data_IF_518478151082
#
_entry.id   IF_518478151082
#
_cell.length_a   1.000
_cell.length_b   1.000
_cell.length_c   1.000
_cell.angle_alpha   90.00
_cell.angle_beta   90.00
_cell.angle_gamma   90.00
#
_symmetry.space_group_name_H-M   'P 1'
#
loop_
_entity.id
_entity.type
_entity.pdbx_description
1 polymer ?
#
# COMPACT_ATOMS: atom_id res chain seq x y z
N UNK A 1 -4.81 -2.69 -15.87
CA UNK A 1 -4.64 -3.90 -16.50
C UNK A 1 -5.13 -4.60 -17.68
N UNK A 2 -3.73 -4.58 -18.66
CA UNK A 2 -4.25 -4.68 -20.03
C UNK A 2 -4.06 -6.16 -20.66
N UNK A 3 -5.58 -5.76 -21.54
CA UNK A 3 -5.65 -8.16 -22.07
C UNK A 3 -5.03 -8.53 -22.74
N UNK A 4 -3.90 -7.66 -23.50
CA UNK A 4 -2.72 -8.03 -24.70
C UNK A 4 -1.64 -8.99 -23.93
N UNK A 5 -2.00 -9.18 -22.96
CA UNK A 5 -0.38 -9.87 -22.15
C UNK A 5 -1.16 -11.57 -22.05
N UNK A 6 -2.43 -11.27 -21.71
CA UNK A 6 -3.35 -12.61 -21.54
C UNK A 6 -2.98 -13.10 -22.41
N UNK A 7 -3.65 -12.67 -23.54
CA UNK A 7 -4.39 -13.07 -25.44
C UNK A 7 -2.46 -13.64 -25.59
N UNK A 8 -1.50 -12.93 -25.56
CA UNK A 8 -0.26 -13.28 -25.81
C UNK A 8 0.19 -14.96 -25.32
N UNK A 9 -0.11 -14.47 -24.02
CA UNK A 9 0.44 -16.05 -22.72
C UNK A 9 -0.58 -17.34 -23.11
N UNK A 10 -1.94 -17.16 -23.32
CA UNK A 10 -2.80 -17.72 -23.65
C UNK A 10 -2.70 -18.47 -25.07
N UNK A 11 -2.07 -17.62 -25.88
CA UNK A 11 -1.98 -18.09 -27.56
C UNK A 11 -0.44 -18.77 -27.41
N UNK A 12 0.50 -18.62 -26.63
CA UNK A 12 1.60 -19.27 -26.41
C UNK A 12 1.35 -20.48 -26.24
N UNK A 13 0.44 -20.55 -25.17
CA UNK A 13 0.09 -21.81 -24.18
C UNK A 13 -0.87 -22.85 -25.03
N UNK A 14 -1.79 -22.14 -25.41
CA UNK A 14 -2.68 -23.36 -26.36
C UNK A 14 -2.03 -23.90 -27.66
N UNK A 15 -1.74 -23.03 -27.91
CA UNK A 15 -0.64 -23.41 -29.20
C UNK A 15 0.65 -24.96 -29.58
N UNK A 16 0.91 -24.87 -27.97
CA UNK A 16 1.43 -25.94 -27.68
C UNK A 16 1.04 -27.06 -27.84
N UNK A 17 -0.31 -27.29 -27.48
CA UNK A 17 -1.46 -28.40 -28.03
C UNK A 17 -1.70 -29.02 -29.41
N UNK A 18 -1.44 -28.32 -30.13
CA UNK A 18 -1.68 -28.70 -31.65
C UNK A 18 -0.40 -28.26 -32.45
N UNK A 19 0.96 -27.94 -31.62
CA UNK A 19 2.16 -27.55 -32.54
C UNK A 19 2.78 -28.65 -33.21
N UNK A 20 2.42 -30.42 -33.19
CA UNK A 20 3.17 -31.06 -33.52
C UNK A 20 2.26 -31.32 -34.95
N UNK A 21 2.01 -30.61 -35.83
CA UNK A 21 1.85 -30.69 -37.08
C UNK A 21 2.64 -31.74 -38.44
N UNK A 22 2.22 -32.48 -38.97
CA UNK A 22 3.54 -33.23 -39.42
C UNK A 22 4.15 -32.84 -40.57
N UNK A 23 3.30 -32.31 -41.48
CA UNK A 23 4.12 -32.01 -42.79
C UNK A 23 3.79 -31.10 -43.37
N UNK A 24 4.60 -30.54 -44.17
CA UNK A 24 4.74 -28.76 -44.84
C UNK A 24 3.58 -28.39 -45.62
N UNK A 25 2.49 -29.79 -45.80
CA UNK A 25 1.42 -29.24 -46.55
C UNK A 25 0.43 -29.02 -46.02
N UNK A 26 0.65 -29.26 -44.66
CA UNK A 26 -0.37 -28.97 -43.17
C UNK A 26 -0.44 -27.75 -42.48
N UNK A 27 -1.27 -26.53 -42.32
CA UNK A 27 -1.64 -25.46 -41.30
C UNK A 27 -2.35 -25.67 -40.09
N UNK A 28 -1.99 -25.21 -38.80
CA UNK A 28 -2.84 -24.98 -38.21
C UNK A 28 -2.35 -23.66 -37.55
N UNK A 29 -3.59 -22.72 -37.60
CA UNK A 29 -3.36 -21.26 -36.97
C UNK A 29 -4.35 -21.10 -35.66
N UNK A 30 -4.24 -20.55 -34.74
CA UNK A 30 -5.04 -20.18 -33.52
C UNK A 30 -5.75 -18.91 -33.87
N UNK A 31 -6.55 -18.19 -33.53
CA UNK A 31 -7.09 -17.19 -33.15
C UNK A 31 -7.90 -17.13 -31.81
N UNK A 32 -7.84 -15.96 -31.42
CA UNK A 32 -8.23 -16.26 -29.64
C UNK A 32 -9.28 -14.65 -30.11
N UNK A 33 -10.60 -14.70 -29.52
CA UNK A 33 -11.99 -14.19 -29.35
C UNK A 33 -12.44 -13.82 -28.12
N UNK A 34 -11.53 -12.78 -27.52
CA UNK A 34 -12.34 -12.47 -26.21
C UNK A 34 -13.69 -12.47 -25.95
N UNK A 35 -14.60 -12.73 -25.01
CA UNK A 35 -15.96 -12.64 -25.28
C UNK A 35 -15.88 -12.03 -24.31
N UNK A 36 -15.74 -12.11 -23.06
CA UNK A 36 -16.08 -11.52 -21.34
C UNK A 36 -14.33 -11.84 -20.79
N UNK A 37 -14.11 -10.38 -20.47
CA UNK A 37 -13.29 -10.06 -19.31
C UNK A 37 -13.77 -9.96 -17.78
N UNK A 38 -13.23 -10.47 -16.76
CA UNK A 38 -13.35 -10.21 -15.61
C UNK A 38 -11.61 -9.89 -14.23
N UNK A 39 -11.93 -9.30 -13.66
CA UNK A 39 -10.87 -8.98 -12.62
C UNK A 39 -11.32 -10.76 -11.53
N UNK A 40 -10.11 -11.40 -11.56
CA UNK A 40 -10.35 -12.58 -10.34
C UNK A 40 -9.43 -11.94 -8.73
N UNK A 41 -11.02 -12.21 -8.19
CA UNK A 41 -10.39 -11.46 -6.26
C UNK A 41 -10.66 -9.99 -6.29
N UNK A 42 -10.07 -9.88 -5.03
CA UNK A 42 -10.50 -8.03 -4.69
C UNK A 42 -9.90 -7.28 -5.56
N UNK A 43 -10.81 -6.51 -6.53
CA UNK A 43 -10.10 -5.79 -7.57
C UNK A 43 -9.15 -6.56 -8.58
N UNK A 44 -8.61 -7.58 -8.94
CA UNK A 44 -7.91 -8.13 -9.49
C UNK A 44 -6.60 -8.61 -8.90
N UNK A 45 -6.86 -8.43 -7.63
CA UNK A 45 -5.82 -9.29 -6.44
C UNK A 45 -6.11 -10.40 -5.94
N UNK A 46 -5.30 -11.77 -6.30
CA UNK A 46 -5.46 -12.79 -6.01
C UNK A 46 -4.14 -13.46 -4.76
N UNK A 47 -3.46 -12.49 -4.94
CA UNK A 47 -2.06 -13.14 -3.40
C UNK A 47 -0.94 -12.22 -4.26
N UNK A 48 0.35 -12.22 -3.06
CA UNK A 48 1.76 -11.77 -3.07
C UNK A 48 2.72 -12.60 -4.12
N UNK A 49 4.05 -12.18 -4.08
CA UNK A 49 4.91 -13.27 -4.35
C UNK A 49 5.87 -12.31 -3.68
N UNK A 50 7.18 -13.81 -3.61
CA UNK A 50 7.91 -13.42 -2.76
C UNK A 50 9.40 -12.68 -3.16
N UNK A 51 9.60 -13.63 -4.62
CA UNK A 51 11.11 -13.02 -5.25
C UNK A 51 10.35 -13.07 -6.24
N UNK A 52 10.40 -11.87 -7.03
CA UNK A 52 10.14 -10.60 -7.10
C UNK A 52 9.38 -10.19 -6.01
N UNK A 53 9.36 -9.31 -5.24
CA UNK A 53 8.09 -9.29 -4.32
C UNK A 53 7.66 -8.23 -4.39
N UNK A 54 5.83 -8.22 -4.38
CA UNK A 54 4.76 -7.62 -5.01
C UNK A 54 3.34 -8.51 -5.50
N UNK A 55 2.56 -7.68 -6.05
CA UNK A 55 0.81 -8.39 -5.75
C UNK A 55 1.17 -8.93 -7.56
N UNK A 56 0.48 -10.32 -7.39
CA UNK A 56 -0.30 -11.23 -8.03
C UNK A 56 -1.54 -10.82 -8.55
N UNK A 57 -1.43 -10.72 -9.81
CA UNK A 57 -2.96 -10.14 -9.70
C UNK A 57 -3.47 -10.94 -11.06
N UNK A 58 -4.86 -11.02 -11.18
CA UNK A 58 -5.54 -12.05 -11.58
C UNK A 58 -6.39 -11.58 -12.71
N UNK A 59 -6.74 -11.54 -14.01
CA UNK A 59 -7.41 -11.54 -15.01
C UNK A 59 -8.22 -12.84 -15.60
N UNK A 60 -9.65 -13.27 -15.37
CA UNK A 60 -10.14 -14.27 -15.72
C UNK A 60 -10.84 -13.41 -17.32
N UNK A 61 -10.04 -14.95 -18.24
CA UNK A 61 -11.36 -14.45 -19.86
C UNK A 61 -12.16 -15.44 -19.82
N UNK A 62 -13.06 -15.35 -20.38
CA UNK A 62 -13.91 -16.08 -21.10
C UNK A 62 -13.90 -15.87 -23.14
N UNK A 63 -13.16 -16.57 -23.38
CA UNK A 63 -12.72 -16.13 -24.74
C UNK A 63 -12.99 -17.53 -25.87
N UNK A 64 -13.00 -17.52 -27.15
CA UNK A 64 -13.22 -18.78 -27.90
C UNK A 64 -12.06 -18.65 -28.34
N UNK A 65 -11.44 -20.15 -28.99
CA UNK A 65 -10.17 -20.58 -29.68
C UNK A 65 -10.89 -20.67 -30.79
N UNK A 66 -10.89 -20.30 -32.07
CA UNK A 66 -10.85 -20.46 -33.33
C UNK A 66 -9.55 -21.29 -33.92
N UNK A 67 -8.99 -22.98 -33.93
CA UNK A 67 -8.35 -23.35 -34.82
C UNK A 67 -8.43 -23.70 -35.81
N UNK A 68 -8.68 -22.79 -37.11
CA UNK A 68 -8.08 -22.90 -38.60
C UNK A 68 -7.16 -24.38 -38.63
N UNK A 69 -7.48 -25.24 -39.65
CA UNK A 69 -6.72 -25.90 -40.37
C UNK A 69 -6.94 -26.00 -41.44
N UNK A 70 -5.82 -25.93 -42.40
CA UNK A 70 -5.88 -26.20 -43.71
C UNK A 70 -5.38 -27.55 -43.99
N UNK A 71 -5.31 -28.65 -45.07
CA UNK A 71 -4.72 -29.84 -45.80
C UNK A 71 -5.48 -29.85 -47.05
N UNK A 72 -4.54 -30.94 -47.91
CA UNK A 72 -5.05 -31.81 -48.80
C UNK A 72 -6.99 -32.21 -48.36
N UNK A 73 -7.25 -32.18 -49.21
CA UNK A 73 -9.29 -32.52 -49.09
C UNK A 73 -9.15 -33.93 -48.16
N UNK A 74 -8.19 -34.87 -48.53
CA UNK A 74 -8.27 -35.94 -48.72
C UNK A 74 -7.88 -36.17 -46.74
N UNK A 75 -7.07 -35.48 -46.29
CA UNK A 75 -6.21 -35.09 -45.19
C UNK A 75 -6.67 -34.63 -44.26
N UNK A 76 -7.64 -33.19 -44.29
CA UNK A 76 -8.30 -32.57 -43.44
C UNK A 76 -9.16 -33.24 -42.40
N UNK A 77 -10.40 -34.07 -42.46
CA UNK A 77 -10.92 -34.92 -41.96
C UNK A 77 -10.22 -35.56 -40.51
N UNK A 78 -8.90 -36.52 -41.47
CA UNK A 78 -8.32 -36.96 -40.24
C UNK A 78 -7.39 -36.04 -38.85
N UNK A 79 -7.07 -35.01 -39.68
CA UNK A 79 -6.53 -34.15 -39.35
C UNK A 79 -7.27 -33.04 -38.17
N UNK A 80 -8.83 -32.75 -38.51
CA UNK A 80 -9.57 -32.07 -37.76
C UNK A 80 -9.66 -33.18 -36.06
N UNK A 81 -10.03 -34.36 -36.86
CA UNK A 81 -10.17 -35.13 -35.39
C UNK A 81 -8.92 -35.90 -34.95
N UNK A 82 -7.48 -35.84 -35.55
CA UNK A 82 -6.54 -35.81 -34.46
C UNK A 82 -6.66 -34.58 -33.22
N UNK A 83 -6.49 -33.09 -34.19
CA UNK A 83 -6.44 -31.93 -33.39
C UNK A 83 -7.47 -31.90 -31.84
N UNK A 84 -8.79 -32.17 -32.38
CA UNK A 84 -9.66 -32.32 -31.55
C UNK A 84 -9.45 -33.14 -30.17
N UNK A 85 -9.24 -34.20 -30.61
CA UNK A 85 -8.69 -35.58 -29.83
C UNK A 85 -7.75 -34.89 -28.66
N UNK A 86 -6.72 -34.58 -29.24
CA UNK A 86 -5.32 -33.87 -28.45
C UNK A 86 -5.68 -32.79 -27.55
N UNK A 87 -6.53 -31.68 -28.22
CA UNK A 87 -6.86 -30.75 -27.71
C UNK A 87 -7.87 -31.10 -26.18
N UNK A 88 -8.73 -32.11 -26.49
CA UNK A 88 -9.85 -32.54 -25.66
C UNK A 88 -9.70 -33.89 -24.49
N UNK A 89 -8.26 -34.49 -24.82
CA UNK A 89 -7.37 -35.70 -24.02
C UNK A 89 -6.68 -34.83 -22.79
N UNK A 90 -6.29 -33.35 -23.27
CA UNK A 90 -5.54 -32.99 -22.11
C UNK A 90 -5.65 -32.93 -21.02
N UNK A 91 -4.53 -33.73 -19.84
CA UNK A 91 -5.45 -33.96 -18.81
C UNK A 91 -6.01 -32.25 -18.26
N UNK A 92 -6.57 -32.80 -16.86
CA UNK A 92 -7.72 -31.75 -16.19
C UNK A 92 -6.36 -30.72 -15.38
N UNK A 93 -5.27 -31.64 -14.84
CA UNK A 93 -4.03 -31.18 -14.03
C UNK A 93 -3.46 -30.11 -14.88
N UNK A 94 -3.04 -30.21 -15.89
CA UNK A 94 -2.28 -29.87 -16.84
C UNK A 94 -2.21 -28.60 -17.42
N UNK A 95 -4.26 -28.54 -17.65
CA UNK A 95 -5.04 -27.24 -18.52
C UNK A 95 -5.15 -26.50 -16.93
N UNK A 96 -5.05 -27.04 -15.86
CA UNK A 96 -4.86 -26.26 -14.64
C UNK A 96 -3.57 -25.23 -14.59
N UNK A 97 -2.69 -26.32 -14.47
CA UNK A 97 -1.25 -25.16 -14.33
C UNK A 97 -1.33 -24.53 -15.22
N UNK A 98 -1.61 -25.05 -16.43
CA UNK A 98 -1.56 -23.92 -17.64
C UNK A 98 -2.67 -23.11 -17.60
N UNK A 99 -3.65 -22.55 -16.65
CA UNK A 99 -3.95 -21.52 -16.01
C UNK A 99 -5.73 -21.59 -16.69
N UNK A 100 -5.94 -22.97 -17.51
CA UNK A 100 -7.24 -23.19 -18.29
C UNK A 100 -7.61 -23.66 -17.29
N UNK A 101 -9.20 -23.40 -16.93
CA UNK A 101 -9.85 -24.01 -15.77
C UNK A 101 -11.14 -24.52 -16.29
N UNK A 102 -11.31 -24.45 -18.06
CA UNK A 102 -12.64 -25.11 -18.41
C UNK A 102 -11.95 -25.00 -20.07
N UNK A 103 -12.62 -26.24 -20.56
CA UNK A 103 -12.26 -26.44 -22.06
C UNK A 103 -13.44 -27.23 -22.52
N UNK A 104 -14.15 -26.78 -23.42
CA UNK A 104 -15.01 -27.18 -24.15
C UNK A 104 -14.53 -27.40 -25.96
N UNK A 105 -15.02 -27.91 -26.57
CA UNK A 105 -15.77 -27.95 -27.89
C UNK A 105 -16.84 -27.34 -28.18
N UNK A 106 -17.00 -26.30 -28.58
CA UNK A 106 -17.92 -25.46 -28.56
C UNK A 106 -18.66 -25.89 -30.05
N UNK A 107 -18.44 -25.66 -31.61
CA UNK A 107 -18.54 -25.95 -32.26
C UNK A 107 -17.50 -26.44 -33.53
N UNK A 108 -18.21 -26.66 -34.51
CA UNK A 108 -16.96 -27.06 -35.83
C UNK A 108 -17.74 -26.36 -37.21
N UNK A 109 -16.98 -25.28 -37.51
CA UNK A 109 -17.95 -24.89 -39.00
C UNK A 109 -17.58 -25.52 -40.09
N UNK A 110 -18.71 -25.56 -40.76
CA UNK A 110 -18.35 -26.06 -42.18
C UNK A 110 -17.13 -25.90 -42.87
N UNK A 111 -16.70 -27.25 -43.82
CA UNK A 111 -15.62 -27.45 -44.55
C UNK A 111 -15.78 -25.90 -45.44
N UNK A 112 -14.71 -25.34 -45.85
CA UNK A 112 -14.37 -24.63 -46.87
C UNK A 112 -13.16 -25.28 -47.84
N UNK A 113 -14.04 -25.16 -49.27
CA UNK A 113 -12.81 -25.87 -50.15
C UNK A 113 -12.10 -24.86 -50.61
N UNK A 114 -10.86 -24.90 -50.97
CA UNK A 114 -9.71 -23.83 -51.59
C UNK A 114 -9.17 -24.18 -52.79
N UNK A 115 -8.28 -23.45 -53.57
CA UNK A 115 -8.06 -23.90 -54.70
C UNK A 115 -6.72 -24.95 -54.32
N UNK A 116 -6.36 -25.85 -55.77
CA UNK A 116 -5.59 -26.21 -56.07
C UNK A 116 -5.59 -27.86 -54.48
N UNK A 117 -6.53 -28.60 -54.50
CA UNK A 117 -7.30 -29.72 -53.43
C UNK A 117 -6.84 -29.44 -52.21
N UNK A 118 -6.83 -28.30 -52.04
CA UNK A 118 -6.78 -27.60 -50.05
C UNK A 118 -8.29 -27.55 -49.96
N UNK A 119 -8.63 -28.19 -48.18
CA UNK A 119 -9.28 -27.57 -47.73
C UNK A 119 -9.38 -26.56 -46.76
N UNK A 120 -9.63 -26.27 -45.62
CA UNK A 120 -9.79 -25.52 -44.28
C UNK A 120 -10.78 -25.82 -43.31
N UNK A 121 -11.27 -25.51 -42.63
CA UNK A 121 -11.75 -25.98 -41.29
C UNK A 121 -11.58 -25.69 -39.98
N UNK A 122 -12.32 -24.78 -39.60
CA UNK A 122 -12.16 -23.93 -38.09
C UNK A 122 -13.34 -24.99 -37.18
N UNK A 123 -12.16 -25.33 -35.84
CA UNK A 123 -12.62 -26.03 -34.62
C UNK A 123 -13.25 -24.67 -33.86
N UNK A 124 -13.93 -24.43 -33.13
CA UNK A 124 -14.36 -23.45 -31.96
C UNK A 124 -14.42 -24.22 -30.91
N UNK A 125 -13.19 -23.89 -29.46
CA UNK A 125 -13.61 -24.16 -28.70
C UNK A 125 -13.64 -23.03 -27.38
N UNK A 126 -14.26 -23.49 -26.03
CA UNK A 126 -14.89 -22.31 -25.42
C UNK A 126 -13.84 -22.54 -23.98
N UNK A 127 -13.05 -21.51 -23.65
CA UNK A 127 -12.02 -21.43 -22.94
C UNK A 127 -12.39 -20.62 -21.82
N UNK A 128 -12.16 -20.77 -20.27
CA UNK A 128 -12.16 -20.46 -19.06
C UNK A 128 -10.51 -20.14 -18.56
N UNK A 129 -9.99 -19.00 -19.49
CA UNK A 129 -8.64 -18.89 -18.80
C UNK A 129 -8.22 -18.20 -18.08
N UNK A 130 -7.56 -17.76 -16.80
CA UNK A 130 -7.03 -17.11 -15.98
C UNK A 130 -5.42 -16.71 -16.56
N UNK A 131 -5.34 -15.63 -16.67
CA UNK A 131 -3.83 -15.41 -16.42
C UNK A 131 -3.42 -14.57 -15.38
N UNK A 132 -2.53 -15.51 -14.34
CA UNK A 132 -1.51 -14.36 -13.43
C UNK A 132 -0.27 -13.52 -13.91
N UNK A 133 -0.35 -12.52 -13.51
CA UNK A 133 0.54 -11.40 -14.03
C UNK A 133 1.56 -11.62 -12.68
N UNK A 134 2.68 -11.77 -12.44
CA UNK A 134 3.83 -11.60 -11.55
C UNK A 134 4.52 -10.38 -11.49
N UNK A 135 4.81 -9.80 -10.75
CA UNK A 135 5.97 -8.92 -10.65
C UNK A 135 6.87 -8.79 -10.78
N UNK A 136 7.72 -8.61 -11.98
CA UNK A 136 8.66 -8.46 -12.70
C UNK A 136 9.98 -7.98 -12.08
N UNK A 137 10.01 -7.01 -11.24
CA UNK A 137 11.03 -6.80 -10.27
C UNK A 137 10.32 -6.15 -9.26
N UNK A 138 10.96 -6.33 -8.35
CA UNK A 138 10.27 -6.05 -6.81
C UNK A 138 9.99 -4.57 -6.79
N UNK A 139 8.74 -4.85 -6.43
CA UNK A 139 7.86 -3.58 -6.36
C UNK A 139 8.34 -3.35 -5.27
N UNK A 140 8.43 -1.58 -5.06
CA UNK A 140 8.72 -1.25 -3.48
C UNK A 140 7.70 -1.62 -2.65
N UNK A 141 7.96 -2.49 -1.85
CA UNK A 141 6.64 -3.41 -1.04
C UNK A 141 6.04 -2.49 -0.53
N UNK A 142 4.96 -2.25 -0.88
CA UNK A 142 3.54 -1.62 -0.06
C UNK A 142 3.92 -2.66 1.05
N UNK A 143 5.10 -2.23 2.12
CA UNK A 143 4.97 -3.00 3.26
C UNK A 143 3.94 -2.98 4.13
N UNK A 144 2.92 -3.80 3.86
CA UNK A 144 1.88 -4.02 4.01
C UNK A 144 0.88 -3.26 3.24
N UNK A 145 -0.29 -3.41 2.88
CA UNK A 145 -1.57 -3.36 2.86
C UNK A 145 -2.19 -3.33 4.22
N UNK A 146 -1.43 -2.38 5.27
CA UNK A 146 -2.28 -1.91 6.16
C UNK A 146 -3.57 -1.40 5.91
N UNK A 147 -4.76 -2.29 5.89
CA UNK A 147 -5.56 -2.85 6.47
C UNK A 147 -5.09 -2.63 7.70
N UNK A 148 -5.18 -1.43 8.61
CA UNK A 148 -4.94 -1.31 10.00
C UNK A 148 -5.74 -2.53 10.29
N UNK A 149 -5.48 -3.70 10.57
CA UNK A 149 -5.70 -5.19 11.21
C UNK A 149 -5.95 -5.00 12.53
N UNK A 150 -5.58 -3.53 13.33
CA UNK A 150 -5.94 -2.95 14.12
C UNK A 150 -7.32 -2.04 13.83
N UNK A 151 -8.03 -2.31 12.91
CA UNK A 151 -9.59 -2.06 12.75
C UNK A 151 -10.46 -2.88 12.63
N UNK A 152 -10.10 -4.52 13.38
CA UNK A 152 -10.55 -5.70 13.31
C UNK A 152 -10.37 -6.58 13.82
N UNK A 153 -9.74 -6.40 15.06
CA UNK A 153 -9.54 -7.16 16.05
C UNK A 153 -10.62 -7.01 17.19
N UNK A 154 -11.88 -7.35 16.63
CA UNK A 154 -13.21 -8.19 17.65
C UNK A 154 -13.85 -6.22 17.79
N UNK A 155 -15.17 -6.63 17.00
CA UNK A 155 -16.14 -4.81 17.42
C UNK A 155 -15.85 -3.66 17.46
N UNK A 156 -14.82 -3.39 17.01
CA UNK A 156 -14.86 -1.75 16.31
C UNK A 156 -14.07 -1.30 15.16
N UNK A 157 -14.78 -0.66 14.08
CA UNK A 157 -14.60 0.01 12.80
C UNK A 157 -13.89 1.23 13.24
N UNK A 158 -12.44 1.71 13.07
CA UNK A 158 -12.39 3.07 13.05
C UNK A 158 -13.02 3.93 12.18
N UNK A 159 -13.31 5.43 12.67
CA UNK A 159 -13.80 6.44 12.09
C UNK A 159 -12.46 7.14 11.64
N UNK A 160 -12.39 7.22 10.20
CA UNK A 160 -11.44 8.59 9.88
C UNK A 160 -11.97 9.95 10.18
N UNK A 161 -11.01 10.33 10.80
CA UNK A 161 -11.08 11.97 11.32
C UNK A 161 -10.74 13.27 10.29
N UNK A 162 -9.45 12.96 9.90
CA UNK A 162 -8.52 13.70 9.12
C UNK A 162 -7.99 11.83 7.79
N UNK A 163 -7.81 12.90 7.15
CA UNK A 163 -6.82 12.24 5.77
C UNK A 163 -6.46 13.21 4.61
N UNK A 164 -5.96 14.26 4.86
CA UNK A 164 -5.65 15.38 3.77
C UNK A 164 -4.02 15.90 3.47
N UNK A 165 -3.88 16.48 2.55
CA UNK A 165 -2.51 17.26 2.46
C UNK A 165 -2.52 18.61 3.03
N UNK A 166 -1.63 19.02 3.33
CA UNK A 166 -1.23 20.31 4.00
C UNK A 166 -1.70 21.09 2.56
N UNK A 167 -2.17 22.48 2.62
CA UNK A 167 -2.41 23.28 1.91
C UNK A 167 -2.05 24.67 2.43
N UNK A 168 -1.91 26.12 2.10
CA UNK A 168 -1.86 27.22 2.24
C UNK A 168 -2.80 27.57 3.56
N UNK A 169 -4.48 27.35 3.32
CA UNK A 169 -5.31 27.36 4.80
C UNK A 169 -5.26 26.64 5.53
N UNK A 170 -3.97 25.54 5.91
CA UNK A 170 -3.52 24.86 6.93
C UNK A 170 -4.08 25.77 8.35
N UNK A 171 -3.99 27.10 8.64
CA UNK A 171 -4.01 27.40 10.16
C UNK A 171 -5.68 27.52 10.28
N UNK A 172 -6.70 27.35 9.38
CA UNK A 172 -8.16 26.97 9.71
C UNK A 172 -8.04 25.59 10.39
N UNK A 173 -7.29 24.66 10.25
CA UNK A 173 -7.69 23.45 10.82
C UNK A 173 -6.65 22.94 11.95
N UNK A 174 -5.80 23.73 12.59
CA UNK A 174 -4.57 23.75 13.53
C UNK A 174 -4.48 25.12 14.64
N UNK A 175 -3.95 25.12 15.74
CA UNK A 175 -3.59 25.53 16.57
C UNK A 175 -2.46 25.45 16.63
N UNK A 176 -1.09 27.01 16.54
CA UNK A 176 -0.25 27.12 16.81
C UNK A 176 0.08 27.21 18.25
N UNK A 177 0.70 26.52 19.33
CA UNK A 177 0.76 26.50 20.50
C UNK A 177 2.34 26.50 21.19
N UNK A 178 3.37 27.13 21.41
CA UNK A 178 4.69 26.96 22.09
C UNK A 178 4.52 26.56 23.28
N UNK A 179 5.45 25.65 24.34
CA UNK A 179 5.26 25.16 25.41
C UNK A 179 6.51 26.67 25.65
N UNK A 180 5.66 27.51 27.19
CA UNK A 180 6.40 28.45 27.55
C UNK A 180 8.02 27.98 27.87
N UNK A 181 8.23 26.67 28.18
CA UNK A 181 9.56 26.02 28.54
C UNK A 181 10.58 26.06 27.67
N UNK A 182 9.98 26.75 26.55
CA UNK A 182 10.90 26.39 25.44
C UNK A 182 11.12 27.89 25.36
N UNK A 183 12.40 27.83 25.32
CA UNK A 183 13.24 29.24 25.86
C UNK A 183 14.17 29.54 25.27
N UNK A 184 14.75 28.85 24.24
CA UNK A 184 15.30 28.78 23.15
C UNK A 184 14.44 29.04 22.08
N UNK A 185 15.07 30.25 20.95
CA UNK A 185 14.77 30.71 19.96
C UNK A 185 13.17 30.63 19.49
N UNK A 186 12.36 31.13 20.75
CA UNK A 186 10.58 31.54 20.49
C UNK A 186 10.90 32.54 19.75
N UNK A 187 9.45 33.00 19.06
CA UNK A 187 8.45 31.83 18.65
C UNK A 187 8.73 30.90 17.34
N UNK A 188 7.74 29.93 17.52
CA UNK A 188 7.76 28.84 16.34
C UNK A 188 7.49 29.82 15.08
N UNK A 189 7.80 28.95 14.19
CA UNK A 189 7.47 29.66 12.59
C UNK A 189 6.96 28.91 11.64
N UNK A 190 5.92 28.09 11.33
CA UNK A 190 4.90 27.28 10.77
C UNK A 190 4.40 28.29 9.83
N UNK A 191 4.14 28.00 8.62
CA UNK A 191 4.45 29.00 7.28
C UNK A 191 4.37 27.64 6.05
N UNK A 192 3.28 28.00 5.33
CA UNK A 192 3.17 27.56 4.07
C UNK A 192 4.43 27.78 2.82
N UNK A 193 4.98 26.57 2.63
CA UNK A 193 6.11 26.91 1.59
C UNK A 193 5.36 26.69 0.16
N UNK A 194 5.06 27.37 -0.87
CA UNK A 194 4.70 27.34 -2.19
C UNK A 194 5.91 26.32 -2.61
N UNK A 195 7.23 26.31 -2.73
CA UNK A 195 8.09 25.76 -4.06
C UNK A 195 7.90 24.79 -3.02
N UNK A 196 7.95 23.86 -2.08
CA UNK A 196 7.68 22.72 -1.50
C UNK A 196 6.25 22.29 -1.61
N UNK A 197 5.61 22.74 -1.95
CA UNK A 197 4.01 22.57 -1.62
C UNK A 197 3.74 21.57 -0.19
N UNK A 198 4.24 22.16 0.82
CA UNK A 198 4.26 21.65 2.41
C UNK A 198 4.38 22.43 3.49
N UNK A 199 3.59 22.21 4.51
CA UNK A 199 3.81 23.13 5.94
C UNK A 199 5.06 23.02 6.28
N UNK A 200 5.99 24.23 6.45
CA UNK A 200 7.26 24.16 7.31
C UNK A 200 7.41 24.31 8.27
N UNK A 201 7.65 24.10 9.43
CA UNK A 201 8.27 24.56 10.43
C UNK A 201 10.05 25.08 10.10
N UNK A 202 10.48 26.71 10.57
CA UNK A 202 11.52 26.82 10.24
C UNK A 202 12.18 27.16 11.63
N UNK A 203 12.03 27.41 13.07
CA UNK A 203 12.01 28.07 14.41
C UNK A 203 12.79 26.85 14.93
N UNK A 204 14.07 26.89 15.43
CA UNK A 204 14.66 26.37 15.88
C UNK A 204 14.10 26.26 17.97
N UNK A 205 13.07 25.96 18.00
CA UNK A 205 12.37 26.97 18.90
C UNK A 205 12.62 25.18 20.22
N UNK A 206 12.98 25.23 21.20
CA UNK A 206 12.82 24.47 22.21
C UNK A 206 13.47 24.86 23.72
N UNK A 207 12.99 24.12 24.52
CA UNK A 207 13.77 23.74 26.00
C UNK A 207 14.27 22.53 26.71
N UNK A 208 14.45 22.19 27.41
CA UNK A 208 15.47 21.25 27.84
C UNK A 208 16.74 21.19 27.28
N UNK A 209 17.88 19.53 27.26
CA UNK A 209 18.39 19.32 26.29
C UNK A 209 18.48 18.75 24.93
N UNK A 210 19.26 18.70 24.13
CA UNK A 210 19.30 17.87 22.80
C UNK A 210 19.25 16.33 23.83
N UNK A 211 20.25 15.95 24.48
CA UNK A 211 19.85 14.19 24.39
C UNK A 211 18.92 13.95 24.96
N UNK A 212 18.65 12.58 24.82
CA UNK A 212 17.63 11.66 25.06
C UNK A 212 16.92 12.05 27.06
N UNK A 213 16.50 12.88 27.11
CA UNK A 213 16.20 13.66 28.43
C UNK A 213 14.78 13.57 28.35
N UNK A 214 13.79 13.45 29.52
CA UNK A 214 12.47 13.62 29.37
C UNK A 214 12.20 15.00 28.85
N UNK A 215 12.58 15.87 29.38
CA UNK A 215 12.53 17.42 29.71
C UNK A 215 12.57 17.99 27.72
N UNK A 216 11.48 17.86 26.87
CA UNK A 216 11.41 18.55 25.95
C UNK A 216 10.47 19.71 25.44
N UNK A 217 10.47 20.55 25.79
CA UNK A 217 9.54 21.87 25.72
C UNK A 217 10.10 21.96 24.19
N UNK A 218 8.79 22.40 23.41
CA UNK A 218 8.82 22.76 22.00
C UNK A 218 7.75 23.67 20.91
N UNK A 219 7.38 23.36 20.00
CA UNK A 219 5.97 23.58 19.60
C UNK A 219 5.57 22.60 18.95
N UNK A 220 4.13 22.99 18.75
CA UNK A 220 2.53 22.13 19.18
C UNK A 220 1.89 22.43 17.89
N UNK A 221 1.80 21.75 16.71
CA UNK A 221 0.99 21.81 15.83
C UNK A 221 -0.24 21.38 16.38
N UNK A 222 -1.33 21.16 17.15
CA UNK A 222 -2.80 21.20 17.59
C UNK A 222 -3.82 21.11 16.21
N UNK A 223 -4.40 19.88 16.22
CA UNK A 223 -6.09 20.25 15.23
C UNK A 223 -6.73 20.89 16.62
N UNK A 224 -7.51 21.68 15.65
CA UNK A 224 -8.51 22.46 16.10
C UNK A 224 -9.54 21.35 16.52
N UNK A 225 -10.42 21.56 17.46
CA UNK A 225 -11.54 21.16 18.09
C UNK A 225 -12.77 20.65 16.28
N UNK A 226 -12.64 21.39 16.08
CA UNK A 226 -13.46 21.69 15.04
C UNK A 226 -13.10 20.76 13.54
N UNK A 227 -11.69 20.49 13.48
CA UNK A 227 -11.32 19.89 12.45
C UNK A 227 -10.91 18.48 12.95
N UNK A 228 -10.92 17.92 13.93
CA UNK A 228 -10.54 16.90 14.67
C UNK A 228 -11.34 16.57 16.33
N UNK A 229 -12.36 15.94 16.73
CA UNK A 229 -12.76 15.94 18.01
C UNK A 229 -11.64 15.29 18.84
N UNK A 230 -11.42 15.14 19.79
CA UNK A 230 -10.68 14.31 20.70
C UNK A 230 -10.51 12.98 20.74
N UNK A 231 -9.68 12.20 21.05
CA UNK A 231 -9.66 10.74 21.01
C UNK A 231 -8.60 10.35 22.44
N UNK A 232 -9.10 9.15 22.46
CA UNK A 232 -8.46 8.20 23.18
C UNK A 232 -7.21 7.16 22.48
N UNK A 233 -8.44 6.30 21.94
CA UNK A 233 -7.71 5.46 21.40
C UNK A 233 -7.53 5.63 19.61
N UNK A 234 -6.51 5.77 19.39
CA UNK A 234 -6.31 6.57 17.75
C UNK A 234 -4.58 5.85 16.78
N UNK A 235 -4.83 6.24 15.70
CA UNK A 235 -3.25 6.18 15.31
C UNK A 235 -3.70 7.33 13.84
N UNK A 236 -2.09 8.14 14.13
CA UNK A 236 -1.71 9.19 13.49
C UNK A 236 -0.78 9.27 13.05
N UNK A 237 -0.56 9.45 11.92
CA UNK A 237 0.37 9.00 10.50
C UNK A 237 0.84 10.52 9.92
N UNK A 238 2.43 10.84 9.50
CA UNK A 238 2.20 12.29 8.86
C UNK A 238 3.64 11.93 7.73
N UNK A 239 3.53 12.38 6.57
CA UNK A 239 4.45 12.05 5.69
C UNK A 239 5.38 13.48 5.54
N UNK A 240 6.82 13.53 5.91
CA UNK A 240 7.81 14.50 6.28
C UNK A 240 8.85 14.38 5.37
N UNK A 241 9.77 15.49 5.34
CA UNK A 241 10.94 15.53 4.84
C UNK A 241 11.90 16.62 5.75
N UNK A 242 12.66 16.08 6.69
CA UNK A 242 14.08 17.04 7.54
C UNK A 242 14.93 17.26 6.71
N UNK A 243 15.45 18.33 6.69
CA UNK A 243 17.13 18.85 6.37
C UNK A 243 17.37 19.06 7.52
N UNK A 244 17.13 19.39 8.58
CA UNK A 244 17.72 19.38 10.42
C UNK A 244 17.63 18.33 10.53
N UNK A 245 18.57 17.78 11.72
CA UNK A 245 18.38 16.14 12.27
C UNK A 245 18.02 16.45 14.13
N UNK A 246 17.55 17.85 14.20
CA UNK A 246 16.49 18.13 15.43
C UNK A 246 14.75 17.17 15.72
N UNK A 247 14.35 17.59 16.62
CA UNK A 247 13.30 16.77 17.41
C UNK A 247 12.15 16.93 16.05
N UNK A 248 11.54 15.40 15.64
CA UNK A 248 10.19 15.42 14.87
C UNK A 248 9.07 14.86 15.72
N UNK A 249 8.13 15.16 15.86
CA UNK A 249 7.13 13.85 16.74
C UNK A 249 5.51 14.41 16.65
N UNK A 250 4.98 13.94 17.80
CA UNK A 250 3.43 14.10 17.71
C UNK A 250 3.30 14.70 19.27
N UNK A 251 2.40 15.06 19.25
CA UNK A 251 1.72 15.37 20.87
C UNK A 251 0.47 14.77 20.54
N UNK A 252 -0.17 14.12 22.05
CA UNK A 252 -1.24 13.74 21.68
C UNK A 252 -1.71 13.35 23.45
N UNK A 253 -3.05 12.94 23.42
CA UNK A 253 -4.23 13.14 24.85
C UNK A 253 -3.92 14.10 25.03
N UNK A 254 -3.34 15.40 24.68
CA UNK A 254 -3.20 16.75 24.77
C UNK A 254 -4.71 17.08 25.67
N UNK A 255 -4.06 17.85 26.24
CA UNK A 255 -5.56 18.33 27.84
C UNK A 255 -4.98 20.11 27.68
N UNK A 256 -3.81 20.20 28.16
CA UNK A 256 -3.14 21.43 28.06
C UNK A 256 -1.70 21.47 28.18
N UNK A 257 -2.00 23.06 28.13
CA UNK A 257 0.21 23.11 28.44
C UNK A 257 0.81 22.02 29.25
N UNK A 258 0.42 21.78 30.30
CA UNK A 258 0.74 21.24 31.23
C UNK A 258 0.58 19.67 31.16
N UNK A 259 -0.33 19.34 30.57
CA UNK A 259 -1.04 17.67 30.78
C UNK A 259 -1.18 17.25 29.27
N UNK A 260 -0.02 16.42 29.01
CA UNK A 260 0.02 15.78 27.33
C UNK A 260 0.63 14.84 27.69
N UNK A 261 0.97 13.50 26.04
CA UNK A 261 1.58 12.47 25.94
C UNK A 261 2.23 13.66 24.38
N UNK A 262 3.48 13.02 24.30
CA UNK A 262 4.59 13.25 23.65
C UNK A 262 5.22 12.09 22.68
N UNK A 263 5.67 12.10 21.57
CA UNK A 263 6.52 11.14 21.01
C UNK A 263 7.63 11.97 20.16
N UNK A 264 9.19 11.85 19.99
CA UNK A 264 10.00 12.61 19.74
C UNK A 264 10.86 11.70 19.15
N UNK A 265 11.41 12.38 17.86
CA UNK A 265 12.46 11.28 17.05
C UNK A 265 13.82 12.23 17.25
N UNK A 266 15.00 12.01 17.14
CA UNK A 266 16.21 13.08 16.56
C UNK A 266 17.18 12.10 15.77
N UNK A 267 17.48 12.54 14.99
CA UNK A 267 18.35 11.54 14.12
C UNK A 267 19.62 12.66 14.69
N UNK A 268 19.62 13.82 14.69
CA UNK A 268 20.74 14.08 15.60
C UNK A 268 21.83 13.07 16.79
N UNK A 269 21.08 13.04 17.82
CA UNK A 269 20.97 12.32 18.87
C UNK A 269 20.89 10.90 19.12
N UNK A 270 20.46 10.55 17.93
CA UNK A 270 20.14 8.83 17.80
C UNK A 270 19.01 8.31 18.66
N UNK A 271 17.66 8.63 19.12
CA UNK A 271 16.46 8.45 19.41
C UNK A 271 15.52 8.22 19.23
N UNK A 272 14.29 7.90 19.60
CA UNK A 272 13.28 7.62 19.41
C UNK A 272 13.01 7.93 21.10
N UNK A 273 12.06 8.29 21.11
CA UNK A 273 11.15 8.32 22.86
C UNK A 273 9.55 8.53 22.80
N UNK A 274 8.85 8.34 23.86
CA UNK A 274 7.80 8.31 24.10
C UNK A 274 7.86 8.97 25.65
N UNK A 275 6.72 10.24 26.04
CA UNK A 275 7.25 10.63 27.56
C UNK A 275 5.84 11.38 27.87
N UNK A 276 5.63 12.31 28.71
CA UNK A 276 4.58 12.72 29.11
C UNK A 276 5.10 13.82 30.17
N UNK A 277 4.24 14.64 30.13
CA UNK A 277 4.21 15.97 30.32
C UNK A 277 2.44 16.29 32.29
N UNK A 278 2.99 15.73 32.70
CA UNK A 278 1.98 16.03 33.45
C UNK A 278 1.87 16.69 34.56
N UNK A 279 1.33 18.28 34.94
CA UNK A 279 1.32 18.83 36.07
C UNK A 279 2.79 19.82 35.77
N UNK A 280 2.88 20.13 34.57
CA UNK A 280 3.99 20.68 34.41
C UNK A 280 5.16 20.18 34.47
N UNK A 281 5.29 18.78 34.72
CA UNK A 281 6.83 18.17 35.14
C UNK A 281 6.32 16.45 33.76
N UNK A 282 7.59 16.88 32.85
CA UNK A 282 7.99 16.30 32.09
C UNK A 282 9.03 15.00 33.05
N UNK A 283 8.29 13.62 32.49
CA UNK A 283 9.16 12.45 32.87
C UNK A 283 9.13 11.40 31.51
N UNK A 284 9.86 10.40 31.31
CA UNK A 284 8.92 9.80 30.41
C UNK A 284 7.98 8.31 30.80
N UNK A 285 7.84 7.38 29.74
CA UNK A 285 6.53 6.88 30.15
C UNK A 285 6.54 5.68 31.78
N UNK A 286 5.38 5.23 32.21
CA UNK A 286 6.05 4.26 33.51
C UNK A 286 6.47 3.38 33.00
N UNK A 287 6.75 2.98 31.67
CA UNK A 287 7.15 1.44 31.18
C UNK A 287 7.51 1.59 29.46
N UNK A 288 8.77 1.47 29.79
CA UNK A 288 9.24 1.19 27.74
C UNK A 288 9.75 3.04 27.78
N UNK A 289 9.22 3.13 26.19
CA UNK A 289 9.27 4.43 25.99
C UNK A 289 10.60 5.24 24.96
N UNK A 290 11.77 3.97 25.28
CA UNK A 290 13.07 4.95 24.81
C UNK A 290 13.69 3.57 24.00
N UNK A 291 14.42 4.64 23.27
CA UNK A 291 15.55 3.33 21.91
C UNK A 291 16.52 4.67 21.68
N UNK A 292 17.56 3.98 21.84
CA UNK A 292 18.94 4.53 21.05
C UNK A 292 18.95 4.07 19.61
N UNK A 293 18.53 4.70 18.84
CA UNK A 293 18.18 4.32 17.24
C UNK A 293 18.60 5.53 16.24
N UNK A 294 18.87 5.65 15.08
CA UNK A 294 18.72 6.77 13.73
C UNK A 294 17.61 6.25 13.71
N UNK A 295 17.01 7.15 13.97
CA UNK A 295 15.42 7.39 13.05
C UNK A 295 15.03 7.41 12.01
N UNK A 296 15.34 8.33 11.27
CA UNK A 296 15.38 7.99 10.24
C UNK A 296 16.16 9.39 9.17
N UNK A 297 16.32 9.36 7.54
CA UNK A 297 17.18 9.62 7.34
C UNK A 297 16.83 11.69 6.77
N UNK A 298 18.16 12.77 6.95
CA UNK A 298 17.42 13.54 6.54
C UNK A 298 17.01 13.82 4.58
N UNK A 299 16.92 15.06 5.00
CA UNK A 299 16.14 15.54 3.32
C UNK A 299 15.69 14.11 2.35
N UNK A 300 15.34 13.25 2.92
CA UNK A 300 14.46 11.72 2.38
C UNK A 300 13.06 12.01 3.05
N UNK A 301 12.09 11.43 2.24
CA UNK A 301 10.51 11.77 2.45
C UNK A 301 10.48 10.54 3.32
N UNK A 302 9.63 10.67 4.56
CA UNK A 302 9.41 9.58 5.64
C UNK A 302 8.07 9.47 5.95
N UNK A 303 7.19 8.48 6.63
CA UNK A 303 6.19 8.65 6.92
C UNK A 303 6.41 8.25 9.05
N UNK A 304 6.47 8.78 9.37
CA UNK A 304 6.14 8.92 11.17
C UNK A 304 4.41 8.50 11.57
N UNK A 305 4.66 7.39 12.36
CA UNK A 305 3.30 6.84 12.53
C UNK A 305 3.27 6.97 13.73
N UNK A 306 2.59 6.69 14.72
CA UNK A 306 1.93 6.13 16.29
C UNK A 306 0.73 5.72 15.98
N UNK A 307 0.67 5.08 17.21
CA UNK A 307 -0.73 3.79 17.23
C UNK A 307 -0.80 4.12 18.98
N UNK A 308 -2.21 4.53 19.49
CA UNK A 308 -2.13 4.54 20.91
C UNK A 308 -3.39 3.75 20.89
N UNK A 309 -3.53 2.17 21.76
CA UNK A 309 -4.83 1.56 22.08
C UNK A 309 -4.57 1.67 23.79
N UNK A 310 -5.21 2.06 24.44
CA UNK A 310 -5.90 1.80 25.85
C UNK A 310 -4.61 2.99 26.61
N UNK A 311 -3.83 1.91 27.42
CA UNK A 311 -2.06 2.21 27.83
C UNK A 311 -1.07 2.41 27.45
N UNK A 312 -1.47 1.63 25.82
CA UNK A 312 -0.18 1.22 25.00
C UNK A 312 0.09 2.31 23.81
N UNK A 313 1.22 2.35 23.73
CA UNK A 313 1.87 3.56 22.33
C UNK A 313 2.97 3.02 21.67
N UNK A 314 2.82 3.18 20.03
CA UNK A 314 3.88 2.52 19.79
C UNK A 314 4.17 3.51 18.51
N UNK A 315 5.42 3.76 17.74
CA UNK A 315 5.99 5.07 16.88
C UNK A 315 6.62 3.86 16.05
N UNK A 316 6.45 4.24 15.02
CA UNK A 316 6.71 3.30 13.64
C UNK A 316 7.56 4.50 12.65
N UNK A 317 8.56 4.39 12.00
CA UNK A 317 8.69 5.26 10.63
C UNK A 317 8.96 4.14 9.48
N UNK A 318 8.43 4.63 8.37
CA UNK A 318 8.22 3.71 7.03
C UNK A 318 8.31 2.79 7.76
N UNK A 319 7.27 2.14 8.34
CA UNK A 319 6.51 1.22 8.80
C UNK A 319 7.45 -0.38 9.27
N UNK A 320 8.30 0.33 9.98
CA UNK A 320 9.15 -0.03 10.86
C UNK A 320 9.29 0.50 12.37
N UNK A 321 8.83 -0.89 13.61
CA UNK A 321 8.91 0.32 14.58
C UNK A 321 10.01 0.55 14.91
N UNK A 322 9.98 1.43 16.01
CA UNK A 322 11.17 2.32 16.29
C UNK A 322 11.15 2.17 18.29
N UNK A 323 9.83 2.48 18.94
CA UNK A 323 9.25 2.71 19.97
C UNK A 323 8.04 1.91 20.41
N UNK A 324 8.17 1.84 21.65
CA UNK A 324 6.56 1.57 22.44
C UNK A 324 7.06 1.39 24.05
N UNK A 325 5.71 1.79 24.46
CA UNK A 325 5.27 2.08 26.00
C UNK A 325 4.29 2.16 26.60
N UNK A 326 4.31 1.96 27.97
CA UNK A 326 2.96 1.73 28.48
C UNK A 326 2.80 2.94 29.56
N UNK A 327 1.64 3.50 29.56
CA UNK A 327 1.19 4.19 30.62
C UNK A 327 -0.20 4.49 30.66
N UNK A 328 -0.44 5.38 32.39
CA UNK A 328 -2.02 5.29 32.22
C UNK A 328 -2.41 6.88 32.73
N UNK A 329 -1.19 7.92 33.11
CA UNK A 329 -1.62 9.17 33.45
C UNK A 329 -2.35 10.01 32.99
N UNK A 330 -2.93 9.78 31.39
CA UNK A 330 -4.33 9.72 30.54
C UNK A 330 -5.00 9.07 29.97
N UNK A 331 -6.47 8.63 30.61
CA UNK A 331 -7.35 7.83 30.15
C UNK A 331 -8.28 8.24 29.11
N UNK A 332 -8.54 9.89 29.52
CA UNK A 332 -9.74 10.72 29.01
C UNK A 332 -9.11 11.06 27.28
N UNK A 333 -10.10 11.36 26.54
CA UNK A 333 -9.93 11.82 25.12
C UNK A 333 -9.02 13.23 25.15
N UNK A 334 -8.48 13.26 24.20
CA UNK A 334 -7.68 14.51 23.98
C UNK A 334 -7.27 14.72 22.60
N UNK A 335 -6.49 15.92 22.64
CA UNK A 335 -6.41 16.67 21.09
C UNK A 335 -4.98 16.33 20.73
N UNK A 336 -4.55 15.59 19.48
CA UNK A 336 -3.44 15.44 18.68
C UNK A 336 -3.00 16.20 17.83
N UNK A 337 -1.53 16.24 17.76
CA UNK A 337 -1.23 17.65 16.87
C UNK A 337 0.03 16.59 16.53
N UNK A 338 1.12 17.93 15.42
CA UNK A 338 2.53 17.94 15.60
C UNK A 338 3.57 18.30 16.81
N UNK A 339 4.24 17.91 16.77
CA UNK A 339 5.40 18.35 17.45
C UNK A 339 6.98 18.60 16.84
N UNK A 340 7.59 19.85 16.92
CA UNK A 340 9.02 20.00 16.93
C UNK A 340 9.96 20.65 17.93
N UNK A 341 10.79 20.33 18.10
CA UNK A 341 11.96 20.20 19.00
C UNK A 341 13.27 20.41 18.34
N UNK A 342 13.19 22.08 18.63
CA UNK A 342 15.04 22.78 18.37
C UNK A 342 15.24 22.34 16.48
N UNK A 343 14.36 21.73 15.71
CA UNK A 343 14.32 21.30 14.55
C UNK A 343 13.70 22.86 13.75
N UNK A 344 14.21 23.21 12.61
CA UNK A 344 14.31 24.55 12.16
C UNK A 344 14.12 24.23 10.61
N UNK A 345 14.33 23.31 9.96
CA UNK A 345 13.64 22.81 8.05
C UNK A 345 13.23 22.07 8.26
N UNK A 346 11.74 21.52 8.51
CA UNK A 346 11.28 20.35 8.52
C UNK A 346 9.65 20.81 7.65
N UNK A 347 9.86 19.54 6.60
CA UNK A 347 7.99 19.86 6.16
C UNK A 347 7.93 19.09 6.00
N UNK A 348 6.30 18.97 5.93
CA UNK A 348 4.57 18.27 6.32
C UNK A 348 4.01 18.46 5.12
N UNK A 349 4.15 16.77 4.94
CA UNK A 349 3.16 17.02 3.18
C UNK A 349 1.85 16.49 3.04
N UNK A 350 1.70 15.54 4.49
CA UNK A 350 0.47 14.90 4.44
C UNK A 350 0.21 14.22 6.20
N UNK A 351 -1.10 14.65 6.38
CA UNK A 351 -1.55 13.61 7.88
C UNK A 351 -2.87 13.64 7.75
N UNK A 352 -2.77 11.72 8.40
CA UNK A 352 -4.56 11.23 8.51
C UNK A 352 -4.13 10.85 10.11
N UNK A 353 -5.26 10.80 10.70
CA UNK A 353 -5.77 10.82 12.14
C UNK A 353 -7.06 9.93 11.77
N UNK A 354 -7.05 8.93 12.47
CA UNK A 354 -7.89 7.55 12.32
C UNK A 354 -8.56 7.70 14.38
N UNK A 355 -10.03 7.58 14.59
CA UNK A 355 -10.07 6.99 15.74
C UNK A 355 -10.18 5.39 15.49
N UNK A 356 -9.81 4.72 16.43
CA UNK A 356 -9.72 2.96 17.26
C UNK A 356 -10.98 3.53 17.31
N UNK A 357 -11.88 2.70 17.53
CA UNK A 357 -13.17 2.28 18.00
C UNK A 357 -12.92 0.91 19.01
N UNK A 358 -13.30 1.11 20.32
CA UNK A 358 -13.22 -0.36 21.18
C UNK A 358 -13.75 -1.37 20.78
#
# INVERSE_FOLDING_TARGET
>A
MSLGPAFAALNTTFSQYFASVPSADQSVELQLLANKTSATGIGAYVGSHMDPSGDITAIRVDTTAAVKIEASAAELTPLVQSVTTAVMGIPRGELQSAGIYRLALRDLEAVREENNNRASQIINFSLLYEHLTLPSESESQIDEIILDIDLNSGEGHAEVLVNTGFDNAWATAFDVVDDPDAAQNPPSNWVWDEVQTALHQTSAIQGGSLAMTARKSGTYLLFKPETAIPVTDFLIDVDFTSHDNDGVGFVFRYQDIDNFYFCLLSARNDYAMLGKKVGAVFSFLDQGGQAEITPYQVATLHRLKLIARGSQFQVQVDDNPLVQGEDSSFTDSGRVGLMCHGNNDIFFHRVQLLKLNR
#
